data_IF_044145911432
#
_entry.id   IF_044145911432
#
_cell.length_a   1.000
_cell.length_b   1.000
_cell.length_c   1.000
_cell.angle_alpha   90.00
_cell.angle_beta   90.00
_cell.angle_gamma   90.00
#
_symmetry.space_group_name_H-M   'P 1'
#
loop_
_entity.id
_entity.type
_entity.pdbx_description
1 polymer ?
#
# COMPACT_ATOMS: atom_id res chain seq x y z
N UNK A 1 6.33 7.23 -38.05
CA UNK A 1 7.52 6.75 -37.84
C UNK A 1 8.69 7.60 -37.63
N UNK A 2 8.89 7.80 -36.47
CA UNK A 2 10.69 7.04 -35.80
C UNK A 2 11.88 8.53 -36.41
N UNK A 3 12.29 8.84 -35.29
CA UNK A 3 13.09 8.39 -34.27
C UNK A 3 13.80 8.92 -33.46
N UNK A 4 14.21 8.96 -32.11
CA UNK A 4 15.24 9.22 -31.31
C UNK A 4 15.66 10.70 -31.23
N UNK A 5 14.65 11.42 -30.23
CA UNK A 5 15.38 12.96 -29.40
C UNK A 5 15.64 11.80 -27.74
N UNK A 6 16.85 11.55 -27.70
CA UNK A 6 18.25 11.61 -26.87
C UNK A 6 18.49 13.00 -26.21
N UNK A 7 18.34 13.53 -25.09
CA UNK A 7 19.06 14.39 -24.24
C UNK A 7 20.25 15.27 -25.18
N UNK A 8 20.05 16.28 -24.63
CA UNK A 8 20.76 17.04 -23.71
C UNK A 8 19.91 18.68 -23.40
N UNK A 9 19.98 18.62 -22.14
CA UNK A 9 19.73 20.10 -21.48
C UNK A 9 20.02 19.34 -19.83
N UNK A 10 21.75 19.53 -19.84
CA UNK A 10 21.88 19.01 -18.55
C UNK A 10 21.97 21.23 -18.08
N UNK A 11 21.37 20.78 -16.55
CA UNK A 11 22.02 22.03 -15.77
C UNK A 11 21.76 23.38 -16.01
N UNK A 12 20.29 23.69 -15.29
CA UNK A 12 19.93 24.92 -14.83
C UNK A 12 18.71 24.88 -14.48
N UNK A 13 18.27 24.66 -13.19
CA UNK A 13 17.03 25.21 -12.40
C UNK A 13 17.28 24.29 -11.37
N UNK A 14 18.51 24.03 -10.25
CA UNK A 14 18.41 22.91 -9.33
C UNK A 14 17.24 23.40 -7.71
N UNK A 15 17.07 24.85 -7.73
CA UNK A 15 16.77 25.13 -6.74
C UNK A 15 14.97 25.84 -6.59
N UNK A 16 14.41 26.14 -7.56
CA UNK A 16 12.84 26.50 -8.35
C UNK A 16 12.11 24.88 -8.75
N UNK A 17 12.78 23.91 -9.41
CA UNK A 17 12.13 23.09 -9.84
C UNK A 17 11.30 22.36 -8.83
N UNK A 18 12.03 21.94 -7.56
CA UNK A 18 11.73 20.71 -7.09
C UNK A 18 10.55 20.82 -6.46
N UNK A 19 10.40 22.55 -5.57
CA UNK A 19 9.03 22.08 -4.82
C UNK A 19 8.12 23.11 -6.22
N UNK A 20 7.89 23.31 -7.05
CA UNK A 20 6.94 23.36 -8.40
C UNK A 20 6.67 21.61 -8.56
N UNK A 21 7.49 21.07 -8.65
CA UNK A 21 6.80 19.65 -8.71
C UNK A 21 6.32 19.09 -7.31
N UNK A 22 6.62 19.12 -6.42
CA UNK A 22 5.85 18.66 -5.27
C UNK A 22 4.72 19.73 -4.77
N UNK A 23 4.31 20.65 -5.54
CA UNK A 23 3.03 21.38 -5.04
C UNK A 23 2.18 20.91 -6.25
N UNK A 24 2.55 20.76 -6.99
CA UNK A 24 1.74 20.17 -8.70
C UNK A 24 1.49 18.31 -8.38
N UNK A 25 2.14 17.86 -7.72
CA UNK A 25 2.11 16.45 -7.62
C UNK A 25 1.10 16.15 -5.83
N UNK A 26 1.17 16.92 -5.10
CA UNK A 26 0.40 17.18 -3.84
C UNK A 26 -1.25 17.81 -4.05
N UNK A 27 -1.52 18.03 -5.04
CA UNK A 27 -2.63 19.30 -5.60
C UNK A 27 -3.16 18.05 -6.40
N UNK A 28 -2.50 16.89 -6.96
CA UNK A 28 -3.23 15.95 -8.11
C UNK A 28 -3.79 14.78 -7.50
N UNK A 29 -2.59 14.35 -5.99
CA UNK A 29 -2.91 13.20 -5.20
C UNK A 29 -3.57 13.39 -4.17
N UNK A 30 -3.91 14.63 -4.23
CA UNK A 30 -5.18 14.73 -3.17
C UNK A 30 -6.76 14.50 -3.89
N UNK A 31 -6.97 14.05 -4.79
CA UNK A 31 -8.07 13.36 -5.58
C UNK A 31 -7.92 12.41 -6.05
N UNK A 32 -6.48 11.60 -6.26
CA UNK A 32 -6.62 10.43 -6.79
C UNK A 32 -7.53 9.15 -5.97
N UNK A 33 -7.91 8.54 -6.53
CA UNK A 33 -8.63 7.34 -5.98
C UNK A 33 -7.25 6.12 -4.75
N UNK A 34 -7.53 5.78 -4.17
CA UNK A 34 -7.17 5.26 -3.41
C UNK A 34 -6.53 4.11 -4.30
N UNK A 35 -5.28 4.01 -4.65
CA UNK A 35 -4.83 2.29 -5.28
C UNK A 35 -4.77 1.25 -4.31
N UNK A 36 -5.28 0.38 -4.46
CA UNK A 36 -4.79 -0.95 -4.07
C UNK A 36 -3.80 -1.96 -4.94
N UNK A 37 -2.89 -2.34 -3.49
CA UNK A 37 -2.10 -3.28 -4.21
C UNK A 37 -1.33 -4.35 -3.23
N UNK A 38 -1.24 -5.53 -3.41
CA UNK A 38 -0.92 -6.02 -3.30
C UNK A 38 1.37 -6.65 -2.13
N UNK A 39 1.13 -6.98 -1.19
CA UNK A 39 2.70 -6.46 -0.39
C UNK A 39 2.96 -8.17 -0.13
N UNK A 40 3.88 -9.01 -1.05
CA UNK A 40 3.77 -9.96 -0.31
C UNK A 40 4.76 -10.31 1.17
N UNK A 41 4.21 -10.89 2.11
CA UNK A 41 4.86 -10.68 3.64
C UNK A 41 4.94 -11.70 4.08
N UNK A 42 6.13 -12.45 5.20
CA UNK A 42 6.78 -13.74 5.42
C UNK A 42 6.19 -13.70 6.76
N UNK A 43 5.77 -14.66 7.65
CA UNK A 43 5.72 -14.52 9.29
C UNK A 43 6.64 -13.63 10.10
N UNK A 44 7.97 -14.26 9.82
CA UNK A 44 8.24 -13.37 10.46
C UNK A 44 8.38 -11.81 10.66
N UNK A 45 8.10 -11.30 9.53
CA UNK A 45 8.01 -9.93 9.03
C UNK A 45 6.55 -9.68 9.66
N UNK A 46 5.31 -9.79 9.58
CA UNK A 46 4.20 -10.11 10.20
C UNK A 46 4.26 -9.65 11.71
N UNK A 47 5.09 -10.72 12.53
CA UNK A 47 5.39 -10.55 14.07
C UNK A 47 6.16 -9.66 14.20
N UNK A 48 7.14 -9.24 13.77
CA UNK A 48 7.81 -8.13 14.24
C UNK A 48 7.70 -6.57 13.60
N UNK A 49 6.45 -6.73 12.77
CA UNK A 49 6.09 -5.33 12.27
C UNK A 49 5.04 -5.01 13.22
N UNK A 50 5.38 -3.42 12.91
CA UNK A 50 4.81 -2.32 13.66
C UNK A 50 3.62 -1.91 13.45
N UNK A 51 2.93 -2.73 12.27
CA UNK A 51 1.71 -2.87 12.18
C UNK A 51 0.86 -3.85 12.90
N UNK A 52 0.99 -4.79 13.15
CA UNK A 52 0.61 -5.69 14.40
C UNK A 52 0.44 -4.89 15.39
N UNK A 53 1.02 -4.25 15.92
CA UNK A 53 1.14 -3.60 17.39
C UNK A 53 0.08 -2.62 17.18
N UNK A 54 -0.31 -1.75 16.16
CA UNK A 54 -1.10 -0.67 15.72
C UNK A 54 -2.37 -1.30 15.41
N UNK A 55 -2.71 -2.81 14.79
CA UNK A 55 -3.81 -3.21 15.22
C UNK A 55 -4.16 -3.62 16.35
N UNK A 56 -3.28 -4.60 17.07
CA UNK A 56 -3.42 -4.62 18.63
C UNK A 56 -3.70 -3.87 19.66
N UNK A 57 -3.37 -2.54 19.72
CA UNK A 57 -3.97 -1.09 20.15
C UNK A 57 -5.27 -0.86 19.36
N UNK A 58 -5.52 -1.45 18.58
CA UNK A 58 -6.58 -0.78 18.35
C UNK A 58 -7.78 -2.25 18.74
N UNK A 59 -7.05 -3.34 19.57
CA UNK A 59 -8.00 -4.09 20.24
C UNK A 59 -8.56 -5.54 19.34
N UNK A 60 -7.55 -5.52 18.12
CA UNK A 60 -7.76 -6.24 17.06
C UNK A 60 -6.43 -7.75 17.87
N UNK A 61 -7.04 -8.68 17.71
CA UNK A 61 -6.31 -9.71 18.63
C UNK A 61 -5.79 -10.72 17.57
N UNK A 62 -7.01 -11.36 16.89
CA UNK A 62 -6.93 -12.64 16.39
C UNK A 62 -6.44 -11.98 14.35
N UNK A 63 -5.70 -12.84 14.43
CA UNK A 63 -5.32 -12.55 12.53
C UNK A 63 -4.81 -13.88 11.89
N UNK A 64 -5.22 -14.39 10.91
CA UNK A 64 -5.20 -15.29 10.18
C UNK A 64 -5.34 -14.97 8.88
N UNK A 65 -4.70 -16.27 8.04
CA UNK A 65 -4.78 -16.46 6.29
C UNK A 65 -5.66 -17.11 5.94
N UNK A 66 -6.35 -16.25 4.92
CA UNK A 66 -7.12 -16.60 4.00
C UNK A 66 -6.85 -16.83 3.33
N UNK A 67 -7.52 -18.12 2.08
CA UNK A 67 -7.65 -17.85 0.74
C UNK A 67 -7.90 -16.85 0.25
N UNK A 68 -8.12 -16.51 -1.43
CA UNK A 68 -8.60 -15.44 -1.71
C UNK A 68 -10.21 -15.72 -2.47
N UNK A 69 -10.20 -17.09 -2.72
CA UNK A 69 -11.76 -17.38 -3.22
C UNK A 69 -12.14 -17.11 -1.94
N UNK A 70 -11.99 -17.76 -0.50
CA UNK A 70 -12.94 -17.44 0.51
C UNK A 70 -13.18 -16.05 1.44
N UNK A 71 -11.97 -15.25 0.72
CA UNK A 71 -12.04 -13.91 1.23
C UNK A 71 -13.63 -13.28 0.99
N UNK A 72 -14.00 -13.33 -0.03
CA UNK A 72 -15.45 -12.36 0.04
C UNK A 72 -16.16 -13.25 1.09
N UNK A 73 -16.50 -14.48 1.19
CA UNK A 73 -17.44 -14.98 2.58
C UNK A 73 -16.98 -14.60 3.94
N UNK A 74 -15.19 -14.92 4.02
CA UNK A 74 -14.82 -13.76 5.40
C UNK A 74 -14.79 -12.86 5.88
N UNK A 75 -15.06 -11.88 4.83
CA UNK A 75 -15.66 -10.62 5.25
C UNK A 75 -16.92 -10.54 5.35
N UNK A 76 -17.98 -11.01 4.83
CA UNK A 76 -19.74 -11.25 5.04
C UNK A 76 -19.23 -11.92 6.50
N UNK A 77 -18.68 -12.68 7.19
CA UNK A 77 -18.47 -13.06 8.29
C UNK A 77 -18.31 -11.92 9.68
N UNK A 78 -17.87 -10.98 9.21
CA UNK A 78 -17.30 -9.55 9.86
C UNK A 78 -16.01 -9.69 10.42
N UNK A 79 -14.43 -10.72 9.38
CA UNK A 79 -13.38 -10.22 9.40
C UNK A 79 -13.11 -9.11 8.43
N UNK A 80 -12.11 -8.66 9.02
CA UNK A 80 -11.64 -7.48 8.35
C UNK A 80 -10.11 -7.84 6.99
N UNK A 81 -9.52 -7.11 6.09
CA UNK A 81 -8.71 -7.20 5.36
C UNK A 81 -7.71 -6.66 6.06
N UNK A 82 -5.99 -6.99 6.88
CA UNK A 82 -5.35 -6.33 7.08
C UNK A 82 -4.53 -5.75 5.96
N UNK A 83 -4.59 -4.63 6.01
CA UNK A 83 -4.15 -3.21 5.12
C UNK A 83 -3.05 -2.38 5.84
N UNK A 84 -1.58 -2.72 4.92
CA UNK A 84 -0.53 -1.23 5.15
C UNK A 84 -0.93 -0.12 4.22
N UNK A 85 -1.06 0.87 5.34
CA UNK A 85 -1.77 2.49 4.43
C UNK A 85 -0.21 3.16 3.67
N UNK A 86 0.25 3.51 2.82
CA UNK A 86 0.57 4.86 2.41
C UNK A 86 -0.07 6.21 2.14
N UNK A 87 -0.09 6.94 3.14
CA UNK A 87 -1.17 8.18 2.74
C UNK A 87 -0.72 8.39 2.19
N UNK A 88 0.87 8.71 2.10
CA UNK A 88 1.75 10.03 1.27
C UNK A 88 0.88 9.29 -0.20
N UNK A 89 1.47 7.80 -0.83
CA UNK A 89 0.90 7.94 -2.11
C UNK A 89 -0.37 7.27 -2.16
N UNK A 90 -0.86 7.57 -1.28
CA UNK A 90 -2.46 6.85 -1.18
C UNK A 90 -2.31 5.23 -1.73
N UNK A 91 -1.98 4.61 -1.57
CA UNK A 91 -1.51 3.32 -1.98
C UNK A 91 -2.01 2.23 -0.39
N UNK A 92 -2.87 1.34 -0.86
CA UNK A 92 -3.20 0.50 0.77
C UNK A 92 -3.03 -0.66 -0.12
N UNK A 93 -1.68 -1.05 0.58
CA UNK A 93 -1.04 -2.47 0.40
C UNK A 93 -1.78 -3.48 1.22
N UNK A 94 -3.06 -4.49 0.37
CA UNK A 94 -2.95 -6.17 0.65
C UNK A 94 -1.83 -7.12 0.99
N UNK A 95 -1.65 -7.18 2.46
CA UNK A 95 -1.15 -8.45 2.63
C UNK A 95 -1.14 -9.95 2.25
N UNK A 96 -0.29 -10.18 1.87
CA UNK A 96 -0.17 -11.64 0.69
C UNK A 96 0.60 -12.34 1.38
N UNK A 97 0.86 -13.87 1.55
CA UNK A 97 1.85 -14.17 1.46
C UNK A 97 2.32 -15.32 0.64
N UNK A 98 3.09 -15.96 0.59
CA UNK A 98 4.14 -16.13 -0.66
C UNK A 98 2.77 -17.83 -0.99
N UNK A 99 1.85 -17.93 -0.53
CA UNK A 99 1.08 -18.73 -1.11
C UNK A 99 -0.02 -18.31 -1.55
N UNK A 100 -0.27 -16.80 -1.57
CA UNK A 100 -1.14 -15.88 -2.38
C UNK A 100 -2.67 -16.02 -1.40
N UNK A 101 -2.17 -16.30 0.20
CA UNK A 101 -3.32 -15.93 0.95
C UNK A 101 -3.23 -14.58 1.39
N UNK A 102 -4.58 -14.06 1.64
CA UNK A 102 -4.82 -12.56 2.15
C UNK A 102 -4.58 -12.50 3.76
N UNK A 103 -3.87 -11.55 4.53
CA UNK A 103 -4.39 -11.39 5.92
C UNK A 103 -5.16 -10.43 6.53
N UNK A 104 -6.12 -11.63 7.30
CA UNK A 104 -7.52 -10.82 7.65
C UNK A 104 -7.27 -10.98 9.39
N UNK A 105 -7.92 -10.12 9.82
CA UNK A 105 -8.30 -10.06 11.33
C UNK A 105 -9.45 -10.00 11.41
N UNK A 106 -9.95 -10.86 12.83
CA UNK A 106 -11.55 -10.69 13.55
C UNK A 106 -11.39 -9.49 14.07
N UNK A 107 -12.26 -8.85 14.59
CA UNK A 107 -12.93 -7.58 15.43
C UNK A 107 -12.70 -8.48 16.36
#
# INVERSE_FOLDING_TARGET
MGEFLTLVLGASTILGGVAAIAAIHDKWFKKAPWEEREKEINNTWWESSNLKKQYSEKGIKEFSWSNADKLVERLVEGKCIVYEVDEENRIRYKLINKSGQVLICAP
#
